data_IF_736134487872
#
_entry.id   IF_736134487872
#
_cell.length_a   1.000
_cell.length_b   1.000
_cell.length_c   1.000
_cell.angle_alpha   90.00
_cell.angle_beta   90.00
_cell.angle_gamma   90.00
#
_symmetry.space_group_name_H-M   'P 1'
#
loop_
_entity.id
_entity.type
_entity.pdbx_description
1 polymer ?
#
# COMPACT_ATOMS: atom_id res chain seq x y z
N UNK A 1 -15.69 -4.02 -13.24
CA UNK A 1 -17.27 -4.09 -12.18
C UNK A 1 -17.02 -2.65 -11.90
N UNK A 2 -15.79 -2.18 -10.88
CA UNK A 2 -15.11 -1.15 -10.89
C UNK A 2 -15.36 -0.14 -11.42
N UNK A 3 -15.16 0.00 -12.36
CA UNK A 3 -14.82 1.37 -13.19
C UNK A 3 -17.03 1.36 -13.69
N UNK A 4 -17.29 0.27 -13.97
CA UNK A 4 -18.87 0.58 -14.03
C UNK A 4 -19.63 1.26 -12.77
N UNK A 5 -19.35 0.80 -11.15
CA UNK A 5 -19.20 1.70 -10.23
C UNK A 5 -19.21 3.05 -9.95
N UNK A 6 -18.10 3.03 -10.55
CA UNK A 6 -18.08 4.67 -10.22
C UNK A 6 -18.39 5.53 -11.65
N UNK A 7 -19.07 5.37 -12.33
CA UNK A 7 -19.53 6.16 -13.12
C UNK A 7 -21.54 5.81 -13.38
N UNK A 8 -21.44 4.92 -12.20
CA UNK A 8 -23.33 5.09 -12.76
C UNK A 8 -24.15 5.84 -11.60
N UNK A 9 -24.93 6.33 -11.28
CA UNK A 9 -26.47 7.03 -10.42
C UNK A 9 -25.82 6.97 -9.85
N UNK A 10 -25.15 5.17 -8.83
CA UNK A 10 -25.09 5.58 -7.51
C UNK A 10 -23.69 6.30 -7.13
N UNK A 11 -23.09 6.71 -7.85
CA UNK A 11 -21.99 7.16 -7.60
C UNK A 11 -22.18 8.36 -6.47
N UNK A 12 -21.08 8.74 -5.43
CA UNK A 12 -20.86 9.49 -4.65
C UNK A 12 -21.19 10.72 -5.32
N UNK A 13 -22.06 11.19 -3.93
CA UNK A 13 -23.04 12.41 -4.73
C UNK A 13 -21.90 13.80 -4.41
N UNK A 14 -22.24 14.97 -4.50
CA UNK A 14 -21.25 16.09 -4.63
C UNK A 14 -21.29 16.17 -3.21
N UNK A 15 -22.19 16.37 -2.59
CA UNK A 15 -22.25 16.55 -1.42
C UNK A 15 -21.89 15.51 -0.44
N UNK A 16 -21.46 14.52 -0.69
CA UNK A 16 -20.63 13.36 0.01
C UNK A 16 -19.19 13.93 -0.12
N UNK A 17 -18.85 13.83 -1.45
CA UNK A 17 -17.44 14.11 -1.94
C UNK A 17 -17.02 15.52 -1.39
N UNK A 18 -17.53 16.82 -1.42
CA UNK A 18 -17.28 17.92 -0.68
C UNK A 18 -17.32 17.53 1.04
N UNK A 19 -18.03 16.63 1.69
CA UNK A 19 -17.93 16.65 3.09
C UNK A 19 -16.29 15.46 3.37
N UNK A 20 -16.14 14.46 2.49
CA UNK A 20 -14.91 13.96 2.35
C UNK A 20 -13.70 14.75 2.18
N UNK A 21 -13.80 15.87 1.64
CA UNK A 21 -12.73 16.04 0.65
C UNK A 21 -12.56 17.48 1.70
N UNK A 22 -13.42 17.94 2.20
CA UNK A 22 -13.08 19.61 3.65
C UNK A 22 -13.35 18.91 4.88
N UNK A 23 -13.84 18.13 5.52
CA UNK A 23 -13.85 17.51 6.99
C UNK A 23 -12.98 16.12 7.01
N UNK A 24 -13.25 15.30 6.13
CA UNK A 24 -12.76 14.14 6.84
C UNK A 24 -11.18 13.57 6.47
N UNK A 25 -10.74 14.21 5.29
CA UNK A 25 -9.28 14.28 4.66
C UNK A 25 -8.90 14.82 5.80
N UNK A 26 -8.81 16.25 6.01
CA UNK A 26 -8.14 17.26 6.93
C UNK A 26 -8.13 16.72 8.17
N UNK A 27 -9.34 15.72 9.12
CA UNK A 27 -9.34 15.56 10.38
C UNK A 27 -8.14 14.15 10.07
N UNK A 28 -8.04 12.95 9.16
CA UNK A 28 -7.41 12.04 9.23
C UNK A 28 -6.01 12.80 9.05
N UNK A 29 -5.57 13.84 8.28
CA UNK A 29 -4.21 14.53 7.96
C UNK A 29 -3.87 15.02 9.43
N UNK A 30 -4.75 15.43 10.37
CA UNK A 30 -3.84 16.10 11.50
C UNK A 30 -3.65 15.24 12.44
N UNK A 31 -4.68 13.78 12.44
CA UNK A 31 -4.65 12.82 13.20
C UNK A 31 -3.09 12.04 13.46
N UNK A 32 -2.46 11.99 12.05
CA UNK A 32 -1.28 11.49 10.90
C UNK A 32 -0.35 12.68 11.38
N UNK A 33 -0.36 13.89 11.83
CA UNK A 33 0.43 14.78 11.52
C UNK A 33 0.97 14.52 13.36
N UNK A 34 -0.11 14.48 14.00
CA UNK A 34 0.31 14.65 15.57
C UNK A 34 1.08 12.95 15.77
N UNK A 35 0.55 11.85 15.40
CA UNK A 35 1.34 10.41 15.22
C UNK A 35 2.57 10.79 15.54
N UNK A 36 3.27 11.47 14.20
CA UNK A 36 4.33 12.08 13.85
C UNK A 36 4.76 12.81 14.66
N UNK A 37 4.42 13.62 15.04
CA UNK A 37 4.86 14.68 15.82
C UNK A 37 5.33 14.22 17.37
N UNK A 38 4.76 13.69 17.93
CA UNK A 38 4.13 13.02 19.53
C UNK A 38 5.07 12.12 19.87
N UNK A 39 5.32 11.57 18.49
CA UNK A 39 6.18 10.31 18.61
C UNK A 39 8.20 10.28 18.08
N UNK A 40 7.84 11.45 17.47
CA UNK A 40 9.38 11.70 16.86
C UNK A 40 9.61 11.19 16.06
N UNK A 41 8.55 10.71 14.71
CA UNK A 41 8.69 9.40 13.88
C UNK A 41 9.52 9.91 12.15
N UNK A 42 10.44 9.35 11.77
CA UNK A 42 10.96 10.01 11.06
C UNK A 42 9.76 8.77 9.63
N UNK A 43 9.52 8.12 9.82
CA UNK A 43 8.57 7.26 9.29
C UNK A 43 7.73 6.08 9.72
N UNK A 44 6.73 5.64 9.06
CA UNK A 44 5.73 4.65 9.67
C UNK A 44 6.11 3.29 8.85
N UNK A 45 6.33 2.01 9.45
CA UNK A 45 6.69 0.90 8.55
C UNK A 45 5.41 -0.25 9.17
N UNK A 46 5.28 -0.69 8.07
CA UNK A 46 4.83 -2.04 7.91
C UNK A 46 4.16 -2.70 6.63
N UNK A 47 4.15 -4.34 7.04
CA UNK A 47 4.02 -4.82 6.00
C UNK A 47 2.51 -4.36 4.70
N UNK A 48 2.98 -4.12 3.72
CA UNK A 48 2.71 -3.44 2.58
C UNK A 48 1.37 -3.81 2.15
N UNK A 49 1.07 -5.12 2.45
CA UNK A 49 -0.14 -6.06 2.47
C UNK A 49 -0.57 -6.96 3.29
N UNK A 50 -1.59 -7.22 3.66
CA UNK A 50 -2.33 -7.92 4.80
C UNK A 50 -1.90 -9.60 4.26
N UNK A 51 -2.09 -9.84 2.96
CA UNK A 51 -2.21 -11.16 2.47
C UNK A 51 -0.83 -11.02 1.44
N UNK A 52 -0.33 -12.40 1.25
CA UNK A 52 0.06 -12.28 -0.77
C UNK A 52 -0.48 -12.31 -1.08
N UNK A 53 0.14 -12.32 -3.01
CA UNK A 53 -0.43 -12.17 -4.46
C UNK A 53 -1.50 -13.77 -4.13
N UNK A 54 -2.91 -13.40 -5.05
CA UNK A 54 -3.51 -13.97 -4.94
C UNK A 54 -3.34 -15.13 -6.21
N UNK A 55 -3.99 -16.16 -6.17
CA UNK A 55 -4.72 -17.01 -7.59
C UNK A 55 -5.56 -15.95 -8.62
N UNK A 56 -5.10 -15.98 -10.11
CA UNK A 56 -6.29 -15.35 -10.98
C UNK A 56 -8.16 -16.16 -10.44
N UNK A 57 -8.84 -15.22 -10.48
CA UNK A 57 -10.31 -15.61 -10.17
C UNK A 57 -10.22 -16.19 -8.83
N UNK A 58 -9.49 -16.30 -8.01
CA UNK A 58 -9.67 -17.30 -6.72
C UNK A 58 -10.64 -16.10 -5.77
N UNK A 59 -11.54 -16.30 -5.07
CA UNK A 59 -12.69 -15.99 -4.45
C UNK A 59 -12.68 -16.36 -3.10
N UNK A 60 -11.59 -16.50 -2.49
CA UNK A 60 -11.23 -16.85 -1.51
C UNK A 60 -11.19 -15.22 -0.89
N UNK A 61 -11.79 -15.73 0.77
CA UNK A 61 -11.78 -14.58 1.76
C UNK A 61 -11.20 -14.95 3.08
N UNK A 62 -10.86 -13.66 3.00
CA UNK A 62 -9.06 -13.81 4.00
C UNK A 62 -9.71 -13.48 5.07
N UNK A 63 -9.03 -13.73 6.50
CA UNK A 63 -9.55 -13.37 7.74
C UNK A 63 -8.48 -12.36 8.40
N UNK A 64 -9.35 -11.03 8.84
CA UNK A 64 -9.15 -10.07 9.43
C UNK A 64 -9.58 -9.57 10.38
N UNK A 65 -8.73 -10.06 11.47
CA UNK A 65 -9.31 -10.20 13.22
C UNK A 65 -10.49 -11.04 13.31
N UNK A 66 -11.79 -10.35 13.58
CA UNK A 66 -13.13 -11.22 13.73
C UNK A 66 -13.50 -11.36 12.33
N UNK A 67 -13.32 -10.57 10.97
CA UNK A 67 -14.14 -10.45 9.95
C UNK A 67 -13.33 -11.51 8.77
N UNK A 68 -14.40 -11.96 7.85
CA UNK A 68 -13.82 -12.34 6.66
C UNK A 68 -14.27 -11.18 5.52
N UNK A 69 -13.18 -10.95 5.02
CA UNK A 69 -13.00 -10.21 3.61
C UNK A 69 -12.62 -10.31 2.46
N UNK A 70 -13.10 -9.54 1.31
CA UNK A 70 -12.31 -9.98 -0.01
C UNK A 70 -11.18 -9.49 0.10
N UNK A 71 -10.13 -10.22 -1.15
CA UNK A 71 -8.68 -10.39 -1.17
C UNK A 71 -8.49 -8.94 -1.60
N UNK A 72 -9.23 -8.18 -2.17
CA UNK A 72 -8.73 -6.67 -2.64
C UNK A 72 -9.13 -5.97 -1.23
N UNK A 73 -9.80 -5.89 -0.16
CA UNK A 73 -9.85 -5.11 1.08
C UNK A 73 -8.67 -5.86 1.80
N UNK A 74 -8.52 -7.42 1.80
CA UNK A 74 -7.65 -7.31 2.79
C UNK A 74 -5.50 -7.21 1.99
N UNK A 75 -5.51 -6.91 0.65
CA UNK A 75 -4.28 -5.91 0.22
C UNK A 75 -4.21 -4.88 0.01
N UNK A 76 -4.89 -4.08 -0.34
CA UNK A 76 -5.17 -2.66 0.33
C UNK A 76 -5.37 -2.08 1.21
N UNK A 77 -5.79 -2.80 2.71
CA UNK A 77 -6.14 -1.99 3.72
C UNK A 77 -5.24 -1.43 4.10
N UNK A 78 -3.34 -1.40 4.35
CA UNK A 78 -2.48 -0.97 4.78
C UNK A 78 -1.89 0.47 3.91
N UNK A 79 -2.13 -0.03 2.92
CA UNK A 79 -1.99 1.38 1.84
C UNK A 79 -2.62 2.86 1.60
N UNK A 80 -4.06 2.17 2.27
CA UNK A 80 -4.94 3.23 1.75
C UNK A 80 -5.03 4.33 2.81
N UNK A 81 -4.30 4.48 3.81
CA UNK A 81 -4.50 5.55 4.73
C UNK A 81 -3.70 6.34 4.06
N UNK A 82 -1.82 6.35 3.54
CA UNK A 82 -0.84 7.16 2.98
C UNK A 82 -1.90 8.03 1.91
N UNK A 83 -2.80 7.26 0.77
CA UNK A 83 -2.75 7.48 -0.22
C UNK A 83 -4.17 8.67 -0.03
N UNK A 84 -5.02 8.01 0.67
CA UNK A 84 -6.14 9.03 0.86
C UNK A 84 -5.79 10.64 1.44
N UNK A 85 -4.81 10.36 2.63
CA UNK A 85 -3.95 11.91 3.38
C UNK A 85 -3.34 12.96 2.50
N UNK A 86 -2.90 11.89 1.38
CA UNK A 86 -1.33 12.48 0.24
C UNK A 86 -0.19 12.80 1.26
N UNK A 87 0.14 11.36 1.91
CA UNK A 87 1.24 11.37 1.87
C UNK A 87 2.53 10.59 1.49
N UNK A 88 3.79 10.83 1.60
CA UNK A 88 4.48 9.98 0.50
C UNK A 88 4.59 8.70 0.86
N UNK A 89 4.66 7.62 0.25
CA UNK A 89 4.84 6.18 0.33
C UNK A 89 5.79 5.48 0.13
N UNK A 90 6.47 4.93 0.41
CA UNK A 90 7.60 4.00 -0.27
C UNK A 90 7.22 2.00 0.06
N UNK A 91 7.48 1.53 -1.44
CA UNK A 91 7.10 -0.24 -0.62
C UNK A 91 8.09 -0.37 -1.67
N UNK A 92 9.26 -1.63 -0.45
CA UNK A 92 10.13 -2.08 -0.77
C UNK A 92 10.75 -3.27 -0.72
N UNK A 93 11.00 -4.57 -1.12
CA UNK A 93 10.81 -5.61 -0.90
C UNK A 93 11.42 -6.43 0.25
N UNK A 94 11.22 -7.36 0.48
CA UNK A 94 11.86 -7.68 2.37
C UNK A 94 11.91 -9.28 2.11
N UNK A 95 10.99 -9.96 1.07
CA UNK A 95 11.44 -11.37 0.74
C UNK A 95 10.57 -12.11 0.12
N UNK A 96 10.60 -13.56 0.53
CA UNK A 96 9.37 -14.26 -0.26
C UNK A 96 8.61 -15.25 1.11
N UNK A 97 7.19 -15.28 0.92
CA UNK A 97 6.73 -16.39 1.55
C UNK A 97 7.69 -17.55 0.94
N UNK A 98 7.05 -19.20 1.82
CA UNK A 98 7.22 -20.56 1.19
C UNK A 98 6.79 -21.01 0.49
N UNK A 99 5.64 -20.28 -0.64
CA UNK A 99 5.41 -20.47 -1.48
C UNK A 99 6.09 -19.38 -2.97
N UNK A 100 7.28 -19.20 -2.13
CA UNK A 100 7.88 -18.07 -3.28
C UNK A 100 7.13 -16.84 -4.14
N UNK A 101 6.16 -16.01 -2.70
CA UNK A 101 5.66 -15.08 -3.86
C UNK A 101 6.24 -13.90 -2.98
N UNK A 102 6.59 -12.95 -3.44
CA UNK A 102 7.42 -11.73 -2.99
C UNK A 102 6.27 -11.14 -1.77
N UNK A 103 7.03 -10.72 -1.00
CA UNK A 103 6.34 -10.13 0.02
C UNK A 103 7.22 -8.38 0.26
N UNK A 104 6.68 -7.65 0.94
CA UNK A 104 7.25 -6.17 1.09
C UNK A 104 6.97 -5.19 2.15
N UNK A 105 7.36 -4.61 2.46
CA UNK A 105 7.65 -3.67 3.61
C UNK A 105 6.97 -1.87 2.81
N UNK A 106 6.13 -1.39 3.54
CA UNK A 106 5.44 -0.28 2.96
C UNK A 106 6.19 0.71 4.53
N UNK A 107 6.81 1.79 3.72
CA UNK A 107 6.69 3.06 4.35
C UNK A 107 6.00 4.56 4.10
N UNK A 108 5.64 5.13 4.80
CA UNK A 108 4.87 6.32 5.20
C UNK A 108 5.75 7.42 5.79
N UNK A 109 5.96 8.67 4.82
CA UNK A 109 6.27 9.78 5.64
C UNK A 109 5.09 10.85 6.44
N UNK A 110 6.19 11.97 6.56
CA UNK A 110 5.33 13.14 7.05
C UNK A 110 5.01 14.02 5.60
N UNK A 111 3.43 14.51 5.30
CA UNK A 111 3.86 15.48 4.15
C UNK A 111 5.00 15.88 3.74
N UNK A 112 5.47 16.21 2.49
CA UNK A 112 6.51 16.86 1.82
C UNK A 112 7.93 16.28 2.36
N UNK A 113 7.70 15.15 2.79
CA UNK A 113 8.96 14.68 3.16
C UNK A 113 9.63 13.41 2.39
N UNK A 114 9.03 13.32 1.13
CA UNK A 114 9.62 12.30 -0.22
C UNK A 114 10.67 12.24 -0.10
N UNK A 115 12.07 13.79 -0.59
CA UNK A 115 13.44 13.14 0.25
C UNK A 115 14.25 12.50 1.18
N UNK A 116 13.54 12.88 2.13
CA UNK A 116 13.82 11.65 3.27
C UNK A 116 12.79 10.64 3.20
N UNK A 117 12.31 10.01 2.89
CA UNK A 117 11.80 9.05 2.66
C UNK A 117 12.15 8.00 1.92
N UNK A 118 12.88 8.60 0.43
CA UNK A 118 13.74 8.11 -0.54
C UNK A 118 15.42 7.82 0.43
N UNK A 119 15.79 8.93 1.02
CA UNK A 119 17.22 8.43 1.68
C UNK A 119 16.67 7.14 2.73
N UNK A 120 16.33 7.09 3.20
CA UNK A 120 15.78 6.05 4.07
C UNK A 120 15.55 4.54 3.48
N UNK A 121 14.59 4.71 2.31
CA UNK A 121 14.82 3.54 1.46
C UNK A 121 15.87 3.36 0.99
N UNK A 122 16.83 3.94 0.36
CA UNK A 122 17.90 4.05 -0.15
C UNK A 122 19.13 3.53 1.33
N UNK A 123 19.05 4.19 2.34
CA UNK A 123 19.48 3.15 3.36
C UNK A 123 19.39 1.58 3.94
N UNK A 124 17.85 1.46 3.94
CA UNK A 124 17.08 0.31 3.61
C UNK A 124 17.87 -0.76 2.66
N UNK A 125 17.67 -0.12 2.15
CA UNK A 125 18.35 -1.27 0.55
C UNK A 125 20.07 -1.69 0.64
N UNK A 126 21.17 -1.10 0.95
CA UNK A 126 22.08 -1.25 1.99
C UNK A 126 21.83 -2.20 2.66
N UNK A 127 21.11 -2.56 3.53
CA UNK A 127 21.01 -3.72 4.68
C UNK A 127 20.34 -4.59 4.25
N UNK A 128 18.89 -4.67 3.71
CA UNK A 128 18.10 -5.57 3.32
C UNK A 128 19.01 -6.85 2.50
N UNK A 129 18.63 -8.36 2.63
CA UNK A 129 18.82 -9.22 2.12
C UNK A 129 18.58 -9.05 0.66
N UNK A 130 19.41 -9.89 -0.09
CA UNK A 130 19.78 -9.73 -1.86
C UNK A 130 18.40 -10.60 -1.92
N UNK A 131 17.66 -9.92 -3.02
CA UNK A 131 16.52 -10.91 -3.42
C UNK A 131 17.35 -11.39 -4.79
N UNK A 132 16.74 -12.50 -5.25
CA UNK A 132 16.66 -12.63 -6.78
C UNK A 132 15.63 -12.47 -7.56
N UNK A 133 15.74 -11.82 -8.45
CA UNK A 133 14.41 -11.56 -9.15
C UNK A 133 13.82 -12.55 -9.80
N UNK A 134 12.45 -12.75 -10.04
CA UNK A 134 11.11 -14.18 -10.22
C UNK A 134 11.93 -14.60 -11.59
N UNK A 135 12.24 -15.68 -11.75
CA UNK A 135 13.07 -16.24 -13.14
C UNK A 135 11.76 -16.42 -13.87
N UNK A 136 10.87 -16.08 -14.21
CA UNK A 136 9.85 -16.02 -15.16
C UNK A 136 10.52 -14.33 -15.97
N UNK A 137 11.03 -13.39 -15.19
CA UNK A 137 11.86 -12.45 -16.18
C UNK A 137 12.56 -12.90 -17.26
N UNK A 138 13.59 -14.22 -17.26
CA UNK A 138 14.20 -14.55 -17.97
C UNK A 138 14.13 -15.60 -19.06
N UNK A 139 12.82 -16.02 -18.98
CA UNK A 139 12.24 -16.23 -20.33
C UNK A 139 11.45 -15.29 -21.28
N UNK A 140 11.39 -13.87 -21.32
CA UNK A 140 10.68 -13.33 -22.24
C UNK A 140 11.73 -12.46 -23.29
N UNK A 141 13.41 -12.44 -22.59
CA UNK A 141 14.39 -12.15 -23.42
C UNK A 141 14.77 -13.11 -24.74
N UNK A 142 14.48 -14.06 -24.33
CA UNK A 142 15.13 -15.72 -25.18
C UNK A 142 13.81 -15.81 -26.31
N UNK A 143 12.56 -15.09 -26.41
CA UNK A 143 11.86 -15.52 -27.32
C UNK A 143 11.45 -13.96 -28.27
N UNK A 144 12.54 -12.98 -28.35
CA UNK A 144 12.51 -11.80 -28.64
C UNK A 144 13.89 -12.21 -29.81
N UNK A 145 14.67 -12.54 -29.82
CA UNK A 145 15.51 -12.85 -30.59
C UNK A 145 15.41 -13.71 -31.76
#
# INVERSE_FOLDING_TARGET
KVLKEITSTDAVSEEEYNHVIHNLRPALQQIYTEIFSINNLDILAFPSTLVPANKLNDQKLYRLGKKDVPYLMASSHNVQPATLRGNPGLTLPIGLTSNGLPVAIGFDGPPNDDRKLLAIGMAYEKIKPKMTPPTSLHRSRDKLR
#
